data_IF_887602829716
#
_entry.id   IF_887602829716
#
_cell.length_a   1.000
_cell.length_b   1.000
_cell.length_c   1.000
_cell.angle_alpha   90.00
_cell.angle_beta   90.00
_cell.angle_gamma   90.00
#
_symmetry.space_group_name_H-M   'P 1'
#
loop_
_entity.id
_entity.type
_entity.pdbx_description
1 polymer ?
#
# COMPACT_ATOMS: atom_id res chain seq x y z
N UNK A 1 -0.65 -4.71 -20.93
CA UNK A 1 -1.27 -5.15 -19.48
C UNK A 1 -0.10 -6.33 -18.20
N UNK A 2 0.61 -6.58 -19.13
CA UNK A 2 1.60 -6.57 -18.49
C UNK A 2 2.05 -6.04 -17.18
N UNK A 3 2.29 -4.94 -17.05
CA UNK A 3 3.05 -3.64 -16.49
C UNK A 3 1.80 -3.49 -15.28
N UNK A 4 0.81 -2.72 -15.95
CA UNK A 4 -0.51 -2.87 -14.91
C UNK A 4 -0.88 -3.85 -13.59
N UNK A 5 -0.38 -5.06 -14.04
CA UNK A 5 -0.53 -6.49 -12.86
C UNK A 5 1.00 -6.62 -12.47
N UNK A 6 1.71 -6.49 -12.69
CA UNK A 6 3.28 -5.77 -11.81
C UNK A 6 3.15 -4.85 -11.04
N UNK A 7 2.37 -3.74 -11.22
CA UNK A 7 2.40 -2.61 -10.91
C UNK A 7 1.08 -3.13 -9.44
N UNK A 8 0.21 -3.67 -9.55
CA UNK A 8 -0.37 -3.90 -8.14
C UNK A 8 -0.09 -4.81 -7.13
N UNK A 9 0.98 -5.96 -7.78
CA UNK A 9 1.68 -7.20 -7.15
C UNK A 9 2.66 -5.96 -6.46
N UNK A 10 3.14 -5.13 -7.11
CA UNK A 10 3.82 -3.93 -6.28
C UNK A 10 3.97 -3.23 -4.96
N UNK A 11 2.19 -2.22 -5.64
CA UNK A 11 1.52 -1.18 -4.45
C UNK A 11 1.23 -3.11 -2.97
N UNK A 12 0.70 -4.17 -3.48
CA UNK A 12 0.44 -5.06 -2.60
C UNK A 12 1.75 -5.50 -1.32
N UNK A 13 2.55 -5.33 -1.99
CA UNK A 13 3.90 -6.00 -1.32
C UNK A 13 4.33 -4.29 -0.17
N UNK A 14 4.20 -3.41 -0.95
CA UNK A 14 4.56 -2.17 -0.08
C UNK A 14 3.93 -2.22 0.80
N UNK A 15 2.54 -1.88 0.72
CA UNK A 15 1.78 -1.36 1.59
C UNK A 15 2.02 -3.12 3.25
N UNK A 16 1.96 -4.38 2.56
CA UNK A 16 2.13 -5.37 2.96
C UNK A 16 3.61 -5.10 4.11
N UNK A 17 4.97 -4.67 3.40
CA UNK A 17 5.47 -4.43 4.08
C UNK A 17 5.78 -3.36 5.06
N UNK A 18 5.31 -2.13 4.66
CA UNK A 18 4.65 -0.79 5.41
C UNK A 18 3.79 -1.55 6.84
N UNK A 19 2.65 -2.21 6.62
CA UNK A 19 2.63 -2.91 7.69
C UNK A 19 3.07 -3.90 8.50
N UNK A 20 3.67 -4.17 8.23
CA UNK A 20 4.85 -5.78 9.10
C UNK A 20 5.89 -4.49 9.83
N UNK A 21 6.59 -3.78 8.82
CA UNK A 21 7.53 -2.99 10.03
C UNK A 21 6.98 -2.00 10.65
N UNK A 22 5.70 -1.81 10.73
CA UNK A 22 4.71 -0.76 11.56
C UNK A 22 4.12 -1.92 12.71
N UNK A 23 4.42 -3.41 12.48
CA UNK A 23 3.93 -4.41 13.80
C UNK A 23 5.31 -4.63 14.33
N UNK A 24 6.06 -4.55 13.60
CA UNK A 24 7.53 -4.96 14.53
C UNK A 24 7.83 -3.89 15.57
N UNK A 25 7.72 -2.09 15.18
CA UNK A 25 7.87 -0.83 15.61
C UNK A 25 6.59 -0.62 16.90
N UNK A 26 5.53 -1.25 16.88
CA UNK A 26 4.35 -1.19 17.42
C UNK A 26 4.64 -2.20 19.00
N UNK A 27 5.87 -2.87 18.60
CA UNK A 27 6.05 -4.46 19.43
C UNK A 27 7.58 -3.61 20.22
N UNK A 28 7.73 -2.92 19.56
CA UNK A 28 8.76 -2.11 20.41
C UNK A 28 9.02 -1.31 21.12
N UNK A 29 7.33 -0.89 21.20
CA UNK A 29 7.09 0.25 21.56
C UNK A 29 6.84 1.06 20.97
N UNK A 30 7.13 1.27 19.44
CA UNK A 30 7.03 2.83 18.82
C UNK A 30 6.00 2.89 18.41
N UNK A 31 4.93 3.60 19.02
CA UNK A 31 3.30 3.65 18.29
C UNK A 31 3.34 4.97 17.33
N UNK A 32 4.14 5.88 17.19
CA UNK A 32 4.18 6.73 15.98
C UNK A 32 5.48 6.50 15.27
N UNK A 33 5.94 5.38 15.22
CA UNK A 33 6.29 4.85 13.82
C UNK A 33 5.19 3.84 13.08
N UNK A 34 4.29 3.32 14.29
CA UNK A 34 3.49 2.48 13.76
C UNK A 34 2.64 2.93 13.01
N UNK A 35 1.87 4.35 14.22
CA UNK A 35 0.66 4.94 13.46
C UNK A 35 1.27 5.90 11.94
N UNK A 36 2.32 6.17 11.72
CA UNK A 36 2.80 6.85 10.65
C UNK A 36 2.67 5.77 9.50
N UNK A 37 3.53 4.27 9.47
CA UNK A 37 3.56 3.22 8.56
C UNK A 37 2.29 2.82 8.23
N UNK A 38 1.72 2.48 9.19
CA UNK A 38 0.13 2.20 8.82
C UNK A 38 -0.92 3.27 7.86
N UNK A 39 -0.39 4.60 8.35
CA UNK A 39 -1.10 5.67 7.78
C UNK A 39 -1.14 6.11 6.46
N UNK A 40 0.54 5.70 5.94
CA UNK A 40 1.21 5.87 4.86
C UNK A 40 0.85 4.49 3.64
N UNK A 41 0.20 3.45 4.68
CA UNK A 41 -0.06 2.42 3.53
C UNK A 41 -1.27 2.65 3.59
N UNK A 42 -2.37 3.14 4.22
CA UNK A 42 -3.76 3.25 3.73
C UNK A 42 -4.06 4.51 2.58
N UNK A 43 -2.71 5.42 2.87
CA UNK A 43 -3.10 6.40 1.70
C UNK A 43 -2.60 5.59 0.13
N UNK A 44 -1.61 5.08 0.55
CA UNK A 44 -1.23 3.72 -0.98
C UNK A 44 -2.27 3.15 -1.29
N UNK A 45 -3.20 2.26 -0.07
CA UNK A 45 -4.15 1.46 -0.76
C UNK A 45 -4.87 2.42 -1.29
N UNK A 46 -5.44 3.51 -0.89
CA UNK A 46 -6.37 4.33 -1.86
C UNK A 46 -6.45 5.00 -2.81
N UNK A 47 -5.33 4.81 -3.14
CA UNK A 47 -4.53 5.47 -4.36
C UNK A 47 -4.49 4.21 -5.09
N UNK A 48 -3.72 2.94 -4.77
CA UNK A 48 -3.61 1.90 -5.27
C UNK A 48 -5.08 1.62 -6.31
N UNK A 49 -6.30 1.73 -5.38
CA UNK A 49 -7.35 1.30 -5.40
C UNK A 49 -7.95 2.56 -6.64
N UNK A 50 -7.94 3.67 -6.56
CA UNK A 50 -7.74 4.65 -7.84
C UNK A 50 -7.65 4.43 -8.69
N UNK A 51 -6.02 4.18 -8.93
CA UNK A 51 -5.46 3.70 -10.45
C UNK A 51 -5.96 2.53 -10.88
N UNK A 52 -6.30 1.54 -10.17
CA UNK A 52 -6.90 0.23 -11.02
C UNK A 52 -8.17 0.72 -11.66
N UNK A 53 -9.42 1.37 -10.88
CA UNK A 53 -10.49 1.88 -11.06
C UNK A 53 -10.13 2.53 -12.59
N UNK A 54 -8.99 4.01 -12.56
CA UNK A 54 -8.99 4.53 -13.86
C UNK A 54 -8.62 3.97 -14.92
N UNK A 55 -7.55 3.12 -14.60
CA UNK A 55 -7.30 1.36 -15.79
C UNK A 55 -8.41 1.16 -16.28
N UNK A 56 -9.01 0.46 -15.62
CA UNK A 56 -10.25 -0.02 -15.80
C UNK A 56 -11.65 0.41 -16.91
N UNK A 57 -11.42 1.72 -16.36
CA UNK A 57 -12.74 2.91 -17.50
C UNK A 57 -11.78 3.06 -18.14
N UNK A 58 -10.51 3.98 -18.39
CA UNK A 58 -9.73 3.89 -19.28
C UNK A 58 -8.90 2.82 -20.36
N UNK A 59 -9.49 1.82 -20.21
CA UNK A 59 -9.45 0.24 -21.10
C UNK A 59 -9.81 0.44 -22.39
N UNK A 60 -10.90 0.74 -22.46
CA UNK A 60 -11.72 0.88 -24.06
C UNK A 60 -11.41 2.41 -24.83
#
# INVERSE_FOLDING_TARGET
>A
MHARSWATVLFALVIGLLLALGVVRLAAGDTGDFARNAGIAALLTVFAVALVRDWETNAD
#
